data_IF_387274751838
#
_entry.id   IF_387274751838
#
_cell.length_a   1.000
_cell.length_b   1.000
_cell.length_c   1.000
_cell.angle_alpha   90.00
_cell.angle_beta   90.00
_cell.angle_gamma   90.00
#
_symmetry.space_group_name_H-M   'P 1'
#
loop_
_entity.id
_entity.type
_entity.pdbx_description
1 polymer ?
#
# COMPACT_ATOMS: atom_id res chain seq x y z
N UNK A 1 5.68 -3.59 12.85
CA UNK A 1 5.47 -1.47 12.71
C UNK A 1 4.64 -1.06 14.23
N UNK A 2 3.66 -1.95 14.62
CA UNK A 2 3.12 -1.37 16.13
C UNK A 2 4.48 -1.34 16.88
N UNK A 3 4.74 -2.55 17.30
CA UNK A 3 5.82 -2.64 18.10
C UNK A 3 6.79 -1.55 18.52
N UNK A 4 7.04 -0.75 16.76
CA UNK A 4 7.93 0.35 17.18
C UNK A 4 7.38 1.98 17.21
N UNK A 5 6.19 2.10 16.69
CA UNK A 5 5.49 3.40 16.72
C UNK A 5 3.86 2.34 17.35
N UNK A 6 3.62 3.24 18.13
CA UNK A 6 1.98 2.69 18.53
C UNK A 6 1.07 3.79 17.63
N UNK A 7 1.30 4.67 17.25
CA UNK A 7 0.45 6.16 16.93
C UNK A 7 0.47 5.34 15.20
N UNK A 8 1.84 4.81 15.15
CA UNK A 8 1.84 4.33 13.05
C UNK A 8 -0.18 3.74 13.27
N UNK A 9 -0.58 3.12 14.19
CA UNK A 9 -2.19 2.73 14.02
C UNK A 9 -3.15 3.64 13.32
N UNK A 10 -2.76 5.07 13.63
CA UNK A 10 -3.49 5.62 12.57
C UNK A 10 -3.46 5.72 11.04
N UNK A 11 -2.47 5.33 10.70
CA UNK A 11 -1.96 5.24 9.11
C UNK A 11 -1.61 3.28 8.99
N UNK A 12 -2.67 2.18 9.76
CA UNK A 12 -3.18 0.94 9.23
C UNK A 12 -4.57 0.97 8.90
N UNK A 13 -4.68 -0.20 8.36
CA UNK A 13 -3.74 -0.94 7.55
C UNK A 13 -3.59 0.33 5.97
N UNK A 14 -3.21 -0.85 5.09
CA UNK A 14 -2.73 -0.07 3.50
C UNK A 14 -4.31 -0.05 2.71
N UNK A 15 -4.57 0.90 2.80
CA UNK A 15 -6.10 0.85 1.92
C UNK A 15 -6.03 0.40 0.53
N UNK A 16 -6.67 -0.38 0.04
CA UNK A 16 -7.18 -0.25 -0.89
C UNK A 16 -8.58 -0.44 -1.89
N UNK A 17 -8.76 0.34 -2.97
CA UNK A 17 -9.84 0.82 -3.41
C UNK A 17 -10.00 0.60 -4.57
N UNK A 18 -11.03 -0.68 -5.02
CA UNK A 18 -11.52 -0.66 -6.35
C UNK A 18 -13.03 -0.47 -7.08
N UNK A 19 -13.12 0.12 -8.15
CA UNK A 19 -14.10 0.75 -8.68
C UNK A 19 -14.28 0.20 -10.10
N UNK A 20 -15.25 0.87 -10.86
CA UNK A 20 -15.58 -0.01 -11.89
C UNK A 20 -15.55 1.44 -13.04
N UNK A 21 -15.39 1.97 -14.03
CA UNK A 21 -14.64 2.73 -15.01
C UNK A 21 -15.10 2.30 -16.68
N UNK A 22 -15.60 2.52 -17.46
CA UNK A 22 -15.62 2.71 -18.81
C UNK A 22 -15.26 1.43 -19.67
N UNK A 23 -13.67 1.41 -19.17
CA UNK A 23 -12.46 0.44 -19.81
C UNK A 23 -12.48 -0.85 -18.89
N UNK A 24 -13.33 -1.08 -17.61
CA UNK A 24 -13.33 -2.10 -16.93
C UNK A 24 -12.86 -1.26 -14.82
N UNK A 25 -12.00 -2.50 -14.45
CA UNK A 25 -11.88 -2.40 -13.03
C UNK A 25 -10.84 -1.56 -12.64
N UNK A 26 -10.42 -0.52 -12.30
CA UNK A 26 -9.37 0.04 -11.21
C UNK A 26 -9.05 -0.26 -9.95
N UNK A 27 -7.74 -0.27 -9.86
CA UNK A 27 -7.62 -0.76 -8.84
C UNK A 27 -6.62 0.07 -8.18
N UNK A 28 -6.53 1.03 -6.50
CA UNK A 28 -5.84 2.07 -6.81
C UNK A 28 -5.38 1.31 -4.81
N UNK A 29 -4.42 1.32 -4.61
CA UNK A 29 -3.61 1.19 -2.98
C UNK A 29 -2.78 2.30 -2.73
N UNK A 30 -3.08 2.85 -1.27
CA UNK A 30 -2.24 3.30 -0.93
C UNK A 30 -0.53 3.24 -0.28
N UNK A 31 0.06 4.00 -0.63
CA UNK A 31 1.34 3.78 -0.75
C UNK A 31 1.97 3.70 0.11
N UNK A 32 3.07 2.97 1.06
CA UNK A 32 3.43 3.09 2.44
C UNK A 32 4.45 4.28 2.87
N UNK A 33 5.12 3.99 1.68
CA UNK A 33 6.05 4.88 1.75
C UNK A 33 5.55 6.59 2.06
N UNK A 34 4.48 7.13 1.42
CA UNK A 34 4.21 8.11 1.38
C UNK A 34 3.23 8.35 2.77
N UNK A 35 2.02 7.33 3.14
CA UNK A 35 1.82 7.23 4.21
C UNK A 35 2.96 7.45 5.71
N UNK A 36 3.73 6.84 5.53
CA UNK A 36 4.83 6.51 6.45
C UNK A 36 5.38 7.73 7.18
N UNK A 37 5.81 8.50 5.73
CA UNK A 37 6.73 10.06 5.61
C UNK A 37 6.14 10.90 7.00
N UNK A 38 4.84 10.85 6.86
CA UNK A 38 4.60 11.78 8.09
C UNK A 38 4.60 11.28 9.54
N UNK A 39 5.29 10.27 9.76
CA UNK A 39 5.73 9.33 11.60
C UNK A 39 6.98 9.62 11.23
N UNK A 40 8.28 9.84 10.28
CA UNK A 40 9.65 10.12 10.28
C UNK A 40 10.11 9.23 11.42
N UNK A 41 10.00 8.31 11.49
CA UNK A 41 10.36 7.31 12.71
C UNK A 41 11.24 6.55 11.60
N UNK A 42 12.84 6.22 11.64
CA UNK A 42 13.89 5.12 10.57
C UNK A 42 13.53 3.48 10.68
N UNK A 43 13.00 3.63 12.32
CA UNK A 43 12.90 2.20 12.34
C UNK A 43 12.08 1.51 11.49
N UNK A 44 10.60 2.02 11.25
CA UNK A 44 9.34 1.68 10.33
C UNK A 44 10.32 1.49 8.92
N UNK A 45 11.23 1.80 8.35
CA UNK A 45 11.68 1.76 7.16
C UNK A 45 11.92 0.47 5.95
N UNK A 46 12.47 -0.89 7.21
CA UNK A 46 12.05 -2.22 6.86
C UNK A 46 10.60 -2.56 6.53
N UNK A 47 9.85 -2.26 6.89
CA UNK A 47 8.49 -2.59 7.01
C UNK A 47 7.81 -1.89 6.43
N UNK A 48 8.02 -0.47 5.77
CA UNK A 48 7.80 -0.08 4.74
C UNK A 48 7.64 -0.18 3.74
N UNK A 49 9.19 -0.63 3.45
CA UNK A 49 9.75 -1.44 2.04
C UNK A 49 9.34 -2.93 2.08
N UNK A 50 9.11 -3.32 2.99
CA UNK A 50 8.27 -5.20 2.75
C UNK A 50 7.13 -4.83 2.08
N UNK A 51 6.21 -4.19 2.73
CA UNK A 51 5.07 -3.27 2.40
C UNK A 51 5.01 -3.26 0.64
N UNK A 52 5.74 -1.72 0.26
CA UNK A 52 5.49 -1.50 -0.70
C UNK A 52 5.59 -2.15 -1.92
N UNK A 53 6.76 -3.30 -1.40
CA UNK A 53 7.11 -4.96 -2.42
C UNK A 53 5.88 -5.52 -2.47
N UNK A 54 5.64 -6.28 -1.84
CA UNK A 54 4.32 -6.77 -1.82
C UNK A 54 2.96 -6.43 -2.37
N UNK A 55 2.82 -5.19 -1.93
CA UNK A 55 1.77 -4.25 -3.00
C UNK A 55 1.71 -4.09 -3.59
N UNK A 56 2.91 -3.52 -4.81
CA UNK A 56 3.60 -3.29 -6.14
C UNK A 56 2.90 -5.03 -6.44
N UNK A 57 3.90 -5.52 -6.07
CA UNK A 57 3.78 -7.37 -7.08
C UNK A 57 2.06 -7.52 -6.98
N UNK A 58 1.28 -7.20 -5.71
CA UNK A 58 0.01 -7.82 -5.91
C UNK A 58 -0.96 -6.78 -6.76
N UNK A 59 -0.36 -5.61 -7.15
CA UNK A 59 -0.76 -4.41 -8.13
C UNK A 59 -0.73 -5.16 -9.55
N UNK A 60 0.68 -5.45 -10.02
CA UNK A 60 1.31 -5.95 -11.35
C UNK A 60 0.02 -7.36 -11.65
N UNK A 61 0.16 -8.08 -10.76
CA UNK A 61 -0.77 -9.34 -11.03
C UNK A 61 -2.15 -9.03 -11.26
N UNK A 62 -2.63 -7.95 -10.35
CA UNK A 62 -4.02 -7.92 -10.47
C UNK A 62 -4.59 -6.71 -11.83
N UNK A 63 -3.49 -6.36 -12.63
CA UNK A 63 -3.63 -5.73 -13.70
C UNK A 63 -3.16 -6.25 -15.04
N UNK A 64 -2.43 -7.22 -14.45
CA UNK A 64 -2.16 -8.69 -16.10
C UNK A 64 -3.68 -9.30 -16.02
N UNK A 65 -4.31 -9.27 -15.17
CA UNK A 65 -5.59 -10.00 -15.41
C UNK A 65 -6.83 -9.54 -16.34
N UNK A 66 -6.42 -8.16 -16.35
CA UNK A 66 -7.73 -7.07 -17.49
C UNK A 66 -6.73 -7.36 -18.97
N UNK A 67 -5.86 -7.50 -19.14
CA UNK A 67 -4.72 -7.50 -20.41
C UNK A 67 -5.53 -8.94 -21.33
N UNK A 68 -6.56 -9.68 -20.80
CA UNK A 68 -7.17 -10.58 -21.43
C UNK A 68 -8.55 -10.87 -21.82
#
# INVERSE_FOLDING_TARGET
ALEAELGIGLLLPCNVCVWEEEDGSVVSIARPQAMFDLVRNAALQPVVDDADQRLRRALDAAQTMNAT
#
